data_IF_584498741330
#
_entry.id   IF_584498741330
#
_cell.length_a   1.000
_cell.length_b   1.000
_cell.length_c   1.000
_cell.angle_alpha   90.00
_cell.angle_beta   90.00
_cell.angle_gamma   90.00
#
_symmetry.space_group_name_H-M   'P 1'
#
loop_
_entity.id
_entity.type
_entity.pdbx_description
1 polymer ?
#
# COMPACT_ATOMS: atom_id res chain seq x y z
N UNK A 1 -84.17 21.65 -3.70
CA UNK A 1 -83.39 23.02 -3.31
C UNK A 1 -81.95 22.80 -2.16
N UNK A 2 -80.70 22.96 -2.92
CA UNK A 2 -79.93 23.18 -2.22
C UNK A 2 -79.37 24.22 -1.45
N UNK A 3 -78.73 24.39 -0.02
CA UNK A 3 -77.93 25.54 0.11
C UNK A 3 -77.26 25.53 -0.24
N UNK A 4 -76.64 26.72 -0.31
CA UNK A 4 -75.06 27.12 -0.16
C UNK A 4 -74.85 28.15 0.97
N UNK A 5 -73.63 27.45 1.72
CA UNK A 5 -73.52 27.60 3.09
C UNK A 5 -71.94 28.14 3.01
N UNK A 6 -72.02 29.99 3.05
CA UNK A 6 -71.27 30.72 3.10
C UNK A 6 -69.66 30.43 3.65
N UNK A 7 -68.79 31.14 3.35
CA UNK A 7 -67.81 31.48 3.88
C UNK A 7 -67.19 31.09 5.17
N UNK A 8 -65.69 30.60 5.32
CA UNK A 8 -64.86 30.70 5.85
C UNK A 8 -63.36 31.05 5.32
N UNK A 9 -62.85 31.98 4.77
CA UNK A 9 -61.82 32.57 4.36
C UNK A 9 -60.37 32.18 5.35
N UNK A 10 -59.77 30.62 5.28
CA UNK A 10 -59.09 30.53 5.85
C UNK A 10 -57.57 31.02 4.91
N UNK A 11 -57.41 32.10 5.62
CA UNK A 11 -56.13 33.11 4.72
C UNK A 11 -54.90 32.18 4.69
N UNK A 12 -54.52 31.38 4.03
CA UNK A 12 -53.39 30.78 3.26
C UNK A 12 -51.42 31.39 3.46
N UNK A 13 -51.13 31.33 4.77
CA UNK A 13 -49.72 31.69 4.70
C UNK A 13 -49.98 32.24 6.39
N UNK A 14 -50.88 31.59 7.39
CA UNK A 14 -50.40 31.61 8.74
C UNK A 14 -49.53 31.06 9.20
N UNK A 15 -50.05 29.59 9.07
CA UNK A 15 -49.21 28.38 9.80
C UNK A 15 -47.65 28.25 9.16
N UNK A 16 -47.02 28.69 8.07
CA UNK A 16 -45.27 28.46 7.11
C UNK A 16 -44.96 29.90 8.30
N UNK A 17 -45.48 31.01 8.65
CA UNK A 17 -44.98 31.87 8.89
C UNK A 17 -44.47 31.66 10.74
N UNK A 18 -45.42 30.90 11.07
CA UNK A 18 -45.40 30.55 12.83
C UNK A 18 -44.89 29.42 12.79
N UNK A 19 -44.90 28.86 11.79
CA UNK A 19 -43.33 27.22 11.73
C UNK A 19 -41.96 28.25 11.63
N UNK A 20 -42.30 28.76 10.67
CA UNK A 20 -40.20 29.47 10.57
C UNK A 20 -39.81 30.55 11.69
N UNK A 21 -40.89 31.23 12.19
CA UNK A 21 -41.03 32.02 13.55
C UNK A 21 -40.51 31.26 14.48
N UNK A 22 -41.20 30.12 15.13
CA UNK A 22 -41.12 28.70 15.52
C UNK A 22 -39.81 28.21 15.96
N UNK A 23 -39.37 28.06 14.66
CA UNK A 23 -37.79 27.70 14.31
C UNK A 23 -36.66 28.50 14.72
N UNK A 24 -36.83 29.61 14.31
CA UNK A 24 -35.69 30.49 14.64
C UNK A 24 -35.71 30.46 16.23
N UNK A 25 -36.94 31.50 16.50
CA UNK A 25 -36.94 31.39 18.34
C UNK A 25 -36.55 29.99 19.01
N UNK A 26 -37.12 29.07 18.25
CA UNK A 26 -36.31 27.64 18.63
C UNK A 26 -34.78 27.23 18.70
N UNK A 27 -34.42 27.87 17.79
CA UNK A 27 -32.64 28.12 17.66
C UNK A 27 -32.38 28.70 18.36
N UNK A 28 -32.88 30.15 18.72
CA UNK A 28 -32.12 31.26 19.61
C UNK A 28 -32.40 30.44 21.31
N UNK A 29 -33.42 29.88 21.56
CA UNK A 29 -33.81 29.87 23.21
C UNK A 29 -32.76 28.79 23.55
N UNK A 30 -32.12 27.73 22.03
CA UNK A 30 -31.39 26.47 22.89
C UNK A 30 -30.35 27.05 22.32
N UNK A 31 -29.86 27.99 21.67
CA UNK A 31 -28.21 29.26 22.11
C UNK A 31 -28.04 29.69 23.11
N UNK A 32 -29.09 30.63 23.53
CA UNK A 32 -28.95 30.68 24.72
C UNK A 32 -28.92 30.05 26.51
N UNK A 33 -29.64 28.77 25.91
CA UNK A 33 -29.77 27.62 26.69
C UNK A 33 -27.98 27.40 26.98
N UNK A 34 -27.75 27.08 25.61
CA UNK A 34 -26.60 26.27 25.76
C UNK A 34 -25.56 27.10 25.87
N UNK A 35 -25.43 28.61 25.97
CA UNK A 35 -24.48 29.58 26.23
C UNK A 35 -24.76 29.72 27.39
N UNK A 36 -25.63 29.76 28.22
CA UNK A 36 -26.02 30.06 29.76
C UNK A 36 -26.17 28.54 30.23
N UNK A 37 -25.65 27.21 29.85
CA UNK A 37 -25.01 25.78 30.59
C UNK A 37 -23.27 26.36 30.33
N UNK A 38 -23.02 26.73 29.30
CA UNK A 38 -21.65 26.71 28.73
C UNK A 38 -21.05 27.86 30.38
N UNK A 39 -21.35 28.89 30.66
CA UNK A 39 -21.67 30.55 31.06
C UNK A 39 -21.56 29.75 32.49
N UNK A 40 -22.40 29.20 33.23
CA UNK A 40 -22.90 28.40 34.59
C UNK A 40 -21.73 26.98 34.57
N UNK A 41 -21.22 26.59 33.65
CA UNK A 41 -20.36 25.77 33.62
C UNK A 41 -19.09 26.18 33.80
N UNK A 42 -18.54 27.75 33.95
CA UNK A 42 -17.42 28.22 34.64
C UNK A 42 -17.42 29.08 35.88
N UNK A 43 -18.37 28.49 36.66
CA UNK A 43 -18.43 29.24 37.71
C UNK A 43 -18.68 28.55 39.22
N UNK A 44 -18.82 27.38 39.04
CA UNK A 44 -18.87 26.35 40.64
C UNK A 44 -18.02 24.95 39.63
N UNK A 45 -16.75 25.23 40.23
CA UNK A 45 -16.04 24.04 41.15
C UNK A 45 -16.55 23.68 42.21
N UNK A 46 -17.26 22.68 42.81
CA UNK A 46 -16.72 22.02 43.84
C UNK A 46 -15.44 21.41 44.14
N UNK A 47 -14.54 21.18 45.39
CA UNK A 47 -13.24 20.82 45.54
C UNK A 47 -12.95 19.52 45.01
N UNK A 48 -12.13 19.98 43.40
CA UNK A 48 -11.20 19.35 43.08
C UNK A 48 -9.96 19.25 44.27
N UNK A 49 -9.74 17.88 44.31
CA UNK A 49 -8.73 17.57 44.75
C UNK A 49 -7.29 18.19 44.73
N UNK A 50 -6.79 18.90 45.07
CA UNK A 50 -5.68 19.25 44.99
C UNK A 50 -4.52 17.97 44.15
N UNK A 51 -4.98 18.02 42.73
CA UNK A 51 -3.74 17.18 42.51
C UNK A 51 -2.48 17.99 42.52
N UNK A 52 -1.51 17.41 42.38
CA UNK A 52 -0.41 17.87 42.71
C UNK A 52 -0.01 19.50 41.37
N UNK A 53 0.18 20.17 42.15
CA UNK A 53 0.67 21.03 40.84
C UNK A 53 1.87 20.97 40.53
N UNK A 54 2.13 20.67 39.02
CA UNK A 54 3.07 20.34 38.81
C UNK A 54 3.89 21.73 38.61
N UNK A 55 5.25 21.28 39.51
CA UNK A 55 6.45 22.38 39.61
C UNK A 55 6.35 23.30 38.33
N UNK A 56 6.25 24.68 38.52
CA UNK A 56 6.48 25.82 37.45
C UNK A 56 7.52 25.29 36.54
N UNK A 57 8.82 24.89 37.10
CA UNK A 57 10.02 24.73 36.05
C UNK A 57 9.81 23.70 35.00
N UNK A 58 8.78 22.73 35.44
CA UNK A 58 8.68 20.95 34.97
C UNK A 58 7.54 21.62 33.82
N UNK A 59 6.56 22.70 33.91
CA UNK A 59 6.27 22.99 32.79
C UNK A 59 6.78 24.17 32.08
N UNK A 60 7.73 24.91 32.36
CA UNK A 60 8.80 25.84 31.61
C UNK A 60 9.83 24.84 30.65
N UNK A 61 10.13 23.52 31.46
CA UNK A 61 11.03 22.54 30.52
C UNK A 61 10.15 21.85 29.78
N UNK A 62 8.99 21.75 29.73
CA UNK A 62 8.15 21.16 28.37
C UNK A 62 7.58 22.13 27.16
N UNK A 63 7.67 23.44 27.69
CA UNK A 63 7.82 24.29 26.71
C UNK A 63 8.83 24.68 26.22
N UNK A 64 10.28 24.73 26.19
CA UNK A 64 11.06 24.41 26.14
C UNK A 64 11.46 23.19 25.20
N UNK A 65 10.76 22.61 25.77
CA UNK A 65 11.58 20.78 24.46
C UNK A 65 10.33 20.98 23.10
N UNK A 66 9.15 21.73 23.46
CA UNK A 66 8.52 22.02 22.50
C UNK A 66 8.93 22.85 21.21
N UNK A 67 9.12 24.31 21.97
CA UNK A 67 9.86 25.52 20.98
C UNK A 67 10.98 24.32 20.37
N UNK A 68 12.19 23.64 20.80
CA UNK A 68 12.75 23.57 20.45
C UNK A 68 12.51 22.37 18.88
N UNK A 69 11.37 21.61 19.58
CA UNK A 69 10.94 20.42 18.56
C UNK A 69 9.91 21.37 17.34
N UNK A 70 9.32 22.30 17.26
CA UNK A 70 9.10 23.11 16.17
C UNK A 70 10.01 23.47 15.92
N UNK A 71 11.35 24.35 16.16
CA UNK A 71 11.87 24.60 14.99
C UNK A 71 13.09 23.30 14.56
N UNK A 72 13.25 22.13 15.49
CA UNK A 72 13.67 21.26 14.34
C UNK A 72 13.40 20.72 13.28
N UNK A 73 11.46 20.80 13.24
CA UNK A 73 11.21 20.42 11.99
C UNK A 73 10.45 21.55 11.36
N UNK A 74 10.76 22.89 11.33
CA UNK A 74 10.61 23.69 10.80
C UNK A 74 12.22 23.94 10.02
N UNK A 75 13.60 23.44 10.45
CA UNK A 75 14.87 23.10 9.90
C UNK A 75 14.24 22.52 9.10
N UNK A 76 13.73 20.90 9.08
CA UNK A 76 13.96 19.81 8.77
C UNK A 76 12.85 19.94 7.07
N UNK A 77 11.97 20.89 7.79
CA UNK A 77 10.92 21.32 5.89
C UNK A 77 11.55 22.06 5.49
N UNK A 78 12.97 22.62 5.84
CA UNK A 78 13.52 23.43 4.84
C UNK A 78 14.88 22.76 4.19
N UNK A 79 15.38 21.79 4.62
CA UNK A 79 16.37 20.88 4.09
C UNK A 79 15.36 20.06 3.53
N UNK A 80 14.08 19.75 3.27
CA UNK A 80 13.56 19.00 2.70
C UNK A 80 12.99 19.76 1.48
N UNK A 81 12.44 21.09 1.52
CA UNK A 81 12.77 21.82 0.07
C UNK A 81 13.26 22.01 -0.90
N UNK A 82 14.39 22.23 -0.22
CA UNK A 82 15.86 22.28 -0.85
C UNK A 82 16.19 21.05 -1.52
N UNK A 83 15.76 19.91 -0.90
CA UNK A 83 16.28 18.50 -1.51
C UNK A 83 15.42 18.23 -3.23
N UNK A 84 13.71 18.68 -2.43
CA UNK A 84 13.16 18.71 -3.55
C UNK A 84 13.39 19.66 -4.86
N UNK A 85 14.06 20.98 -4.35
CA UNK A 85 14.25 21.29 -5.40
C UNK A 85 15.36 21.11 -6.73
N UNK A 86 16.51 20.47 -5.73
CA UNK A 86 17.38 19.98 -6.19
C UNK A 86 17.14 18.70 -7.28
N UNK A 87 16.08 17.82 -6.28
CA UNK A 87 15.79 16.89 -7.62
C UNK A 87 14.91 17.24 -8.81
N UNK A 88 14.20 18.67 -8.82
CA UNK A 88 13.61 19.08 -9.94
C UNK A 88 14.61 19.42 -11.05
N UNK A 89 15.69 20.08 -10.24
CA UNK A 89 16.59 20.55 -11.43
C UNK A 89 17.38 18.92 -12.21
N UNK A 90 17.92 18.43 -11.33
CA UNK A 90 18.58 17.26 -11.92
C UNK A 90 17.08 16.43 -12.65
N UNK A 91 15.92 16.19 -12.70
CA UNK A 91 15.10 15.69 -13.48
C UNK A 91 14.89 16.80 -14.59
N UNK A 92 14.93 17.78 -14.47
CA UNK A 92 14.70 18.66 -15.88
C UNK A 92 16.41 18.45 -16.76
N UNK A 93 17.49 18.18 -16.21
CA UNK A 93 18.90 18.21 -16.58
C UNK A 93 18.63 16.95 -17.62
N UNK A 94 18.34 15.80 -16.72
CA UNK A 94 18.13 14.81 -17.18
C UNK A 94 17.09 14.65 -18.74
N UNK A 95 15.98 14.96 -18.39
CA UNK A 95 14.98 15.01 -19.34
C UNK A 95 15.12 15.56 -21.04
N UNK A 96 16.04 17.18 -20.44
CA UNK A 96 16.72 18.30 -21.70
C UNK A 96 18.01 16.73 -22.25
N UNK A 97 18.22 15.90 -21.21
CA UNK A 97 19.56 15.06 -22.56
C UNK A 97 18.80 14.08 -22.95
N UNK A 98 17.39 13.62 -22.34
CA UNK A 98 17.05 12.28 -23.10
C UNK A 98 16.59 12.68 -24.13
N UNK A 99 15.61 14.09 -24.49
CA UNK A 99 15.06 14.64 -25.63
C UNK A 99 16.37 14.50 -26.48
N UNK A 100 17.31 15.08 -25.76
CA UNK A 100 18.32 15.13 -27.83
C UNK A 100 19.11 14.31 -27.92
N UNK A 101 18.91 13.11 -27.01
CA UNK A 101 19.84 11.39 -27.33
C UNK A 101 18.71 10.93 -28.24
N UNK A 102 16.92 11.23 -28.22
CA UNK A 102 16.08 10.83 -29.00
C UNK A 102 16.55 11.77 -30.32
N UNK A 103 16.24 12.59 -30.13
CA UNK A 103 16.39 13.63 -31.20
C UNK A 103 17.78 13.44 -32.35
N UNK A 104 18.86 13.23 -31.70
CA UNK A 104 19.94 12.33 -32.16
C UNK A 104 19.37 10.99 -32.89
N UNK A 105 18.73 10.25 -32.41
CA UNK A 105 18.76 8.85 -32.79
C UNK A 105 17.80 8.61 -33.74
N UNK A 106 16.74 9.63 -33.73
CA UNK A 106 15.87 9.86 -35.05
C UNK A 106 16.36 10.38 -35.98
N UNK A 107 17.46 11.46 -35.75
CA UNK A 107 18.05 11.84 -37.03
C UNK A 107 19.07 10.57 -38.03
N UNK A 108 19.84 10.20 -36.93
CA UNK A 108 20.68 9.07 -37.78
C UNK A 108 19.62 8.07 -38.40
N UNK A 109 18.40 7.51 -37.52
CA UNK A 109 17.55 6.63 -38.15
C UNK A 109 17.34 7.02 -39.33
N UNK A 110 16.65 8.60 -39.88
CA UNK A 110 16.86 8.88 -41.01
C UNK A 110 17.20 9.29 -41.94
N UNK A 111 18.73 9.67 -41.73
CA UNK A 111 20.15 9.07 -42.49
C UNK A 111 20.17 7.91 -43.32
N UNK A 112 20.33 6.89 -41.91
CA UNK A 112 20.38 5.60 -42.56
C UNK A 112 19.29 5.16 -43.68
N UNK A 113 17.92 5.20 -43.26
CA UNK A 113 16.79 5.08 -44.15
C UNK A 113 17.04 5.65 -45.74
N UNK A 114 17.59 7.02 -45.45
CA UNK A 114 17.70 7.74 -46.66
C UNK A 114 18.88 6.93 -47.62
N UNK A 115 19.94 6.68 -46.61
CA UNK A 115 21.32 5.65 -47.23
C UNK A 115 20.64 4.75 -48.10
N UNK A 116 19.47 3.75 -47.16
CA UNK A 116 18.99 2.37 -47.75
C UNK A 116 18.35 2.70 -48.75
N UNK A 117 17.42 4.17 -49.20
CA UNK A 117 16.65 4.13 -50.08
C UNK A 117 17.64 4.19 -51.58
N UNK A 118 18.53 5.09 -51.07
CA UNK A 118 19.32 5.15 -52.08
C UNK A 118 20.13 3.87 -52.91
N UNK A 119 20.41 3.21 -52.28
CA UNK A 119 21.09 1.68 -52.62
C UNK A 119 19.98 0.92 -52.91
N UNK A 120 20.57 0.62 -54.40
CA UNK A 120 20.03 -0.67 -55.62
C UNK A 120 19.62 -1.50 -55.15
N UNK A 121 18.16 -2.31 -55.13
CA UNK A 121 17.89 -3.42 -54.94
C UNK A 121 19.03 -4.52 -54.36
N UNK A 122 19.92 -4.26 -55.53
CA UNK A 122 21.20 -5.83 -55.30
C UNK A 122 21.81 -5.09 -54.03
N UNK A 123 21.77 -3.85 -53.92
CA UNK A 123 23.37 -3.69 -52.64
C UNK A 123 22.15 -3.95 -50.93
N UNK A 124 20.87 -3.50 -51.49
CA UNK A 124 20.18 -4.15 -49.99
C UNK A 124 20.20 -5.12 -49.99
N UNK A 125 20.16 -6.33 -50.77
CA UNK A 125 20.06 -7.51 -50.37
C UNK A 125 21.99 -7.89 -50.12
N UNK A 126 22.93 -7.45 -50.94
CA UNK A 126 24.05 -7.80 -50.20
C UNK A 126 24.44 -7.53 -48.78
N UNK A 127 23.93 -6.34 -48.48
CA UNK A 127 24.01 -5.90 -47.22
C UNK A 127 23.43 -6.23 -45.77
N UNK A 128 21.97 -6.92 -46.48
CA UNK A 128 21.31 -7.51 -45.60
C UNK A 128 22.38 -9.06 -45.67
N UNK A 129 22.38 -9.53 -46.52
CA UNK A 129 23.51 -11.03 -46.45
C UNK A 129 24.79 -10.45 -45.42
N UNK A 130 25.43 -9.81 -46.06
CA UNK A 130 26.34 -9.55 -45.43
C UNK A 130 26.42 -9.08 -43.51
N UNK A 131 25.38 -8.60 -43.27
CA UNK A 131 24.68 -8.02 -41.69
C UNK A 131 24.53 -9.91 -41.31
N UNK A 132 24.04 -10.40 -41.70
CA UNK A 132 23.17 -11.47 -41.61
C UNK A 132 24.96 -12.41 -40.90
N UNK A 133 25.09 -12.45 -42.52
CA UNK A 133 27.21 -13.61 -41.72
C UNK A 133 27.73 -13.05 -40.53
N UNK A 134 27.56 -11.37 -40.48
CA UNK A 134 28.33 -11.00 -39.62
C UNK A 134 27.77 -11.43 -37.76
N UNK A 135 26.09 -11.25 -38.26
CA UNK A 135 25.80 -11.89 -36.53
C UNK A 135 25.89 -13.28 -36.46
N UNK A 136 25.63 -13.83 -37.39
CA UNK A 136 25.70 -15.74 -37.44
C UNK A 136 27.37 -16.11 -36.64
N UNK A 137 28.26 -14.91 -37.62
CA UNK A 137 29.83 -15.03 -36.73
C UNK A 137 30.02 -14.93 -35.38
N UNK A 138 29.53 -13.38 -34.92
CA UNK A 138 29.22 -13.02 -33.63
C UNK A 138 28.71 -14.31 -32.96
N UNK A 139 27.43 -14.59 -33.37
CA UNK A 139 26.57 -15.82 -32.25
C UNK A 139 27.82 -16.83 -32.46
N UNK A 140 28.41 -17.73 -33.48
CA UNK A 140 29.36 -19.20 -33.16
C UNK A 140 30.44 -18.23 -32.12
N UNK A 141 31.05 -17.17 -32.64
CA UNK A 141 31.74 -16.77 -31.14
C UNK A 141 31.47 -16.88 -29.87
N UNK A 142 30.24 -16.56 -29.69
CA UNK A 142 29.43 -16.69 -28.34
C UNK A 142 29.36 -17.81 -27.89
N UNK A 143 28.80 -18.64 -28.85
CA UNK A 143 28.69 -20.18 -28.69
C UNK A 143 30.07 -21.20 -28.62
N UNK A 144 31.07 -20.54 -29.14
CA UNK A 144 32.11 -21.06 -28.91
C UNK A 144 33.12 -20.76 -27.16
N UNK A 145 32.97 -19.73 -27.21
CA UNK A 145 33.19 -19.35 -25.99
C UNK A 145 32.26 -19.98 -24.68
N UNK A 146 31.13 -19.90 -25.05
CA UNK A 146 30.13 -20.47 -23.65
C UNK A 146 30.35 -22.07 -24.42
N UNK A 147 30.82 -23.08 -25.05
CA UNK A 147 31.16 -24.26 -24.96
C UNK A 147 32.70 -24.58 -24.67
N UNK A 148 33.89 -23.90 -24.87
CA UNK A 148 35.05 -23.74 -24.32
C UNK A 148 34.59 -23.46 -22.58
N UNK A 149 34.11 -22.53 -22.28
CA UNK A 149 34.06 -22.24 -20.78
C UNK A 149 33.39 -23.81 -20.16
N UNK A 150 31.88 -23.95 -20.60
CA UNK A 150 31.53 -25.16 -20.12
C UNK A 150 32.30 -26.46 -20.31
N UNK A 151 33.53 -26.47 -21.59
CA UNK A 151 34.69 -27.76 -20.94
C UNK A 151 35.73 -27.25 -20.72
N UNK A 152 36.05 -25.92 -20.08
CA UNK A 152 37.16 -26.19 -19.16
C UNK A 152 36.35 -26.02 -17.81
N UNK A 153 35.27 -25.95 -17.72
CA UNK A 153 34.91 -26.62 -15.86
C UNK A 153 35.29 -27.59 -15.52
N UNK A 154 36.60 -27.96 -15.19
CA UNK A 154 36.46 -29.45 -14.61
C UNK A 154 35.29 -29.54 -13.55
N UNK A 155 34.66 -30.58 -12.98
CA UNK A 155 33.87 -30.37 -12.07
C UNK A 155 33.86 -29.84 -11.16
N UNK A 156 33.78 -28.62 -10.84
CA UNK A 156 33.63 -28.39 -9.10
C UNK A 156 32.68 -28.69 -8.11
N UNK A 157 33.14 -29.06 -7.00
CA UNK A 157 32.12 -30.03 -6.39
C UNK A 157 30.50 -29.18 -5.53
N UNK A 158 30.28 -30.50 -6.05
CA UNK A 158 28.79 -30.31 -5.75
C UNK A 158 27.68 -28.97 -6.01
N UNK A 159 27.97 -28.16 -7.07
CA UNK A 159 27.25 -27.00 -7.26
C UNK A 159 25.72 -27.71 -7.02
N UNK A 160 24.94 -27.36 -6.03
CA UNK A 160 23.49 -27.30 -5.88
C UNK A 160 22.50 -26.51 -6.91
N UNK A 161 21.96 -27.07 -7.86
CA UNK A 161 20.97 -26.11 -8.88
C UNK A 161 20.14 -25.52 -8.23
N UNK A 162 20.65 -23.86 -8.20
CA UNK A 162 19.62 -22.73 -7.57
C UNK A 162 18.83 -22.80 -9.12
N UNK A 163 17.55 -23.31 -8.81
CA UNK A 163 16.52 -22.92 -9.69
C UNK A 163 16.05 -21.45 -9.11
N UNK A 164 15.91 -20.89 -10.41
CA UNK A 164 15.63 -19.31 -10.58
C UNK A 164 14.20 -19.62 -10.65
N UNK A 165 13.22 -19.39 -10.19
CA UNK A 165 12.30 -19.47 -10.77
C UNK A 165 11.27 -18.08 -11.01
N UNK A 166 10.90 -17.71 -12.09
CA UNK A 166 10.53 -16.20 -12.63
C UNK A 166 9.44 -15.88 -11.33
N UNK A 167 9.68 -14.74 -10.65
CA UNK A 167 8.48 -14.28 -10.16
C UNK A 167 7.21 -14.06 -11.12
N UNK A 168 6.22 -14.27 -10.96
CA UNK A 168 5.02 -13.99 -11.81
C UNK A 168 4.63 -12.59 -11.58
N UNK A 169 4.61 -11.63 -12.56
CA UNK A 169 3.76 -10.69 -12.52
C UNK A 169 2.49 -10.84 -12.51
N UNK A 170 1.62 -10.17 -11.54
CA UNK A 170 0.30 -10.71 -11.02
C UNK A 170 -0.12 -9.77 -12.24
N UNK A 171 -1.07 -10.23 -12.98
CA UNK A 171 -1.95 -9.88 -14.10
C UNK A 171 -3.37 -9.10 -13.11
N UNK A 172 -3.68 -8.32 -13.18
CA UNK A 172 -4.94 -7.34 -12.07
C UNK A 172 -6.34 -7.93 -12.75
N UNK A 173 -6.85 -9.43 -12.89
CA UNK A 173 -7.63 -9.92 -12.72
C UNK A 173 -7.34 -10.86 -11.78
N UNK A 174 -7.45 -10.27 -10.00
CA UNK A 174 -7.93 -11.20 -8.80
C UNK A 174 -7.42 -12.31 -8.78
N UNK A 175 -6.25 -12.72 -8.93
CA UNK A 175 -5.29 -13.73 -8.72
C UNK A 175 -5.33 -13.24 -6.85
N UNK A 176 -6.63 -14.69 -6.28
CA UNK A 176 -6.87 -14.48 -5.17
C UNK A 176 -5.10 -15.04 -4.19
N UNK A 177 -4.57 -13.73 -3.37
CA UNK A 177 -3.20 -14.41 -2.65
C UNK A 177 -3.51 -14.85 -1.42
N UNK A 178 -2.46 -16.14 -1.19
CA UNK A 178 -2.63 -16.49 0.30
C UNK A 178 -1.43 -16.23 0.80
N UNK A 179 -0.99 -15.73 2.31
CA UNK A 179 0.12 -15.31 2.53
C UNK A 179 0.65 -16.58 3.63
N UNK A 180 1.89 -16.68 3.65
CA UNK A 180 2.93 -17.58 4.82
C UNK A 180 3.84 -17.32 4.70
N UNK A 181 4.17 -17.07 6.38
CA UNK A 181 5.49 -16.89 6.85
C UNK A 181 6.67 -17.72 7.52
N UNK A 182 7.85 -17.12 6.73
CA UNK A 182 8.60 -18.25 7.29
C UNK A 182 10.02 -17.95 8.06
N UNK A 183 9.95 -18.24 9.20
CA UNK A 183 10.78 -17.20 10.28
C UNK A 183 11.40 -18.57 11.06
N UNK A 184 12.45 -18.38 11.80
CA UNK A 184 13.20 -19.42 12.30
C UNK A 184 13.11 -21.08 11.38
N UNK A 185 12.90 -20.94 10.50
CA UNK A 185 12.52 -22.49 9.78
C UNK A 185 11.23 -22.91 10.25
N UNK A 186 10.05 -22.25 10.58
CA UNK A 186 8.78 -22.26 11.27
C UNK A 186 8.11 -21.66 9.89
N UNK A 187 7.09 -22.59 9.08
CA UNK A 187 6.12 -22.07 8.29
C UNK A 187 4.69 -21.73 9.09
N UNK A 188 4.22 -20.37 8.94
CA UNK A 188 2.54 -20.14 9.96
C UNK A 188 1.93 -19.14 8.22
N UNK A 189 0.75 -19.62 8.47
CA UNK A 189 -0.50 -19.05 7.90
C UNK A 189 -0.40 -16.94 8.07
N UNK A 190 -0.44 -16.48 7.79
CA UNK A 190 -1.01 -15.07 7.70
C UNK A 190 -2.17 -14.56 7.28
N UNK A 191 -3.28 -14.62 8.35
CA UNK A 191 -4.79 -14.29 7.77
C UNK A 191 -5.12 -12.85 7.19
N UNK A 192 -4.11 -12.58 6.34
CA UNK A 192 -4.21 -11.07 5.52
C UNK A 192 -5.77 -11.09 5.23
N UNK A 193 -6.68 -11.87 4.79
CA UNK A 193 -8.10 -11.58 3.80
C UNK A 193 -8.63 -11.81 5.13
N UNK A 194 -8.84 -12.32 6.08
CA UNK A 194 -9.36 -12.95 7.70
C UNK A 194 -9.54 -11.41 8.33
N UNK A 195 -8.24 -10.92 8.16
CA UNK A 195 -8.45 -9.37 8.80
C UNK A 195 -8.68 -8.01 8.21
N UNK A 196 -8.64 -8.04 6.95
CA UNK A 196 -9.30 -7.30 6.15
C UNK A 196 -11.13 -7.44 6.30
N UNK A 197 -11.44 -8.72 6.47
CA UNK A 197 -12.80 -8.63 6.62
C UNK A 197 -13.25 -8.05 7.78
N UNK A 198 -12.15 -8.69 9.36
CA UNK A 198 -12.66 -7.95 10.33
C UNK A 198 -12.68 -6.40 9.95
N UNK A 199 -11.96 -5.86 9.78
CA UNK A 199 -11.59 -4.41 9.23
C UNK A 199 -13.27 -3.94 8.74
N UNK A 200 -13.14 -4.47 7.81
CA UNK A 200 -14.78 -4.39 6.86
C UNK A 200 -15.88 -4.24 7.75
N UNK A 201 -16.01 -5.15 9.12
CA UNK A 201 -17.43 -4.99 10.05
C UNK A 201 -16.89 -4.15 10.94
N UNK A 202 -15.64 -3.76 11.27
CA UNK A 202 -15.52 -2.87 13.00
C UNK A 202 -15.22 -1.36 12.00
N UNK A 203 -15.56 -0.72 10.64
CA UNK A 203 -14.93 0.46 9.86
C UNK A 203 -16.13 1.24 10.49
N UNK A 204 -16.30 2.48 11.86
CA UNK A 204 -17.28 3.26 11.73
C UNK A 204 -16.87 4.47 10.44
N UNK A 205 -17.28 5.43 10.30
CA UNK A 205 -17.14 6.23 9.56
C UNK A 205 -17.57 7.30 10.15
N UNK A 206 -16.02 8.36 10.34
CA UNK A 206 -16.11 9.34 11.32
C UNK A 206 -16.96 10.56 10.49
N UNK A 207 -17.41 10.91 11.62
CA UNK A 207 -18.00 12.49 11.24
C UNK A 207 -17.06 13.70 10.46
N UNK A 208 -16.79 13.24 9.51
CA UNK A 208 -16.04 14.34 8.30
C UNK A 208 -16.38 15.80 8.81
N UNK A 209 -16.17 16.86 9.23
CA UNK A 209 -16.76 18.20 9.42
C UNK A 209 -16.24 19.23 8.63
N UNK A 210 -14.79 18.60 7.63
CA UNK A 210 -14.26 19.61 6.72
C UNK A 210 -13.81 18.29 5.39
N UNK A 211 -14.73 18.69 4.46
CA UNK A 211 -14.40 17.93 3.35
C UNK A 211 -12.93 18.20 2.45
N UNK A 212 -12.23 18.95 3.36
CA UNK A 212 -10.75 19.19 2.33
C UNK A 212 -9.71 18.68 2.95
N UNK A 213 -10.16 18.00 4.62
CA UNK A 213 -9.12 17.38 5.22
C UNK A 213 -9.17 16.30 5.34
N UNK A 214 -8.25 15.04 5.00
CA UNK A 214 -8.39 13.61 5.31
C UNK A 214 -8.27 13.31 6.66
N UNK A 215 -8.99 12.28 7.24
CA UNK A 215 -9.29 12.03 8.30
C UNK A 215 -8.70 10.67 8.39
N UNK A 216 -7.96 10.63 9.38
CA UNK A 216 -6.82 8.95 9.63
C UNK A 216 -7.50 8.51 10.51
N UNK A 217 -7.90 7.54 11.18
CA UNK A 217 -8.36 6.55 11.96
C UNK A 217 -7.27 5.63 12.31
N UNK A 218 -7.11 5.02 13.67
CA UNK A 218 -6.45 3.76 13.73
C UNK A 218 -7.14 2.78 14.52
N UNK A 219 -7.10 1.92 13.84
CA UNK A 219 -8.19 0.36 14.21
C UNK A 219 -6.87 -0.85 14.80
N UNK A 220 -7.43 -1.35 15.72
CA UNK A 220 -6.62 -2.72 16.24
C UNK A 220 -7.52 -3.78 15.97
N UNK A 221 -7.27 -4.76 15.07
CA UNK A 221 -8.05 -6.26 14.78
C UNK A 221 -7.57 -7.14 15.30
N UNK A 222 -8.34 -8.31 15.92
CA UNK A 222 -7.82 -9.66 16.07
C UNK A 222 -7.63 -9.53 17.94
N UNK A 223 -7.40 -11.07 17.99
CA UNK A 223 -6.22 -11.81 17.37
C UNK A 223 -7.35 -12.74 16.54
N UNK A 224 -6.56 -12.85 15.22
CA UNK A 224 -6.91 -13.81 14.20
C UNK A 224 -6.13 -14.67 13.97
N UNK A 225 -6.12 -16.19 13.93
CA UNK A 225 -5.13 -16.87 13.88
C UNK A 225 -3.91 -16.70 14.62
N UNK A 226 -4.07 -16.07 15.52
CA UNK A 226 -3.12 -15.73 16.15
C UNK A 226 -2.04 -14.16 15.89
N UNK A 227 -2.68 -14.09 14.72
CA UNK A 227 -2.44 -12.39 14.60
C UNK A 227 -3.11 -11.35 15.14
N UNK A 228 -2.26 -10.61 15.83
CA UNK A 228 -3.20 -8.49 15.42
C UNK A 228 -2.80 -7.70 14.60
N UNK A 229 -4.17 -7.37 13.98
CA UNK A 229 -3.61 -6.11 13.01
C UNK A 229 -3.87 -4.54 13.46
N UNK A 230 -2.92 -4.00 12.73
CA UNK A 230 -2.83 -2.46 12.75
C UNK A 230 -3.26 -1.48 12.33
N UNK A 231 -4.68 -1.10 11.67
CA UNK A 231 -4.71 -0.87 10.70
C UNK A 231 -4.85 0.96 10.39
N UNK A 232 -4.64 1.43 9.75
CA UNK A 232 -4.34 2.73 9.23
C UNK A 232 -5.40 3.21 8.46
N UNK A 233 -6.37 3.96 8.50
CA UNK A 233 -7.53 4.40 7.43
C UNK A 233 -7.83 5.74 7.06
N UNK A 234 -7.61 5.89 5.87
CA UNK A 234 -7.34 7.07 5.39
C UNK A 234 -9.24 7.63 5.10
N UNK A 235 -9.75 8.72 5.26
CA UNK A 235 -11.08 8.75 4.85
C UNK A 235 -11.02 10.38 3.88
N UNK A 236 -11.35 9.89 3.13
CA UNK A 236 -11.90 11.16 1.81
C UNK A 236 -13.04 11.31 1.18
N UNK A 237 -13.37 12.39 1.58
CA UNK A 237 -14.83 12.79 0.58
C UNK A 237 -14.64 12.86 -0.77
N UNK A 238 -14.94 12.34 -1.26
CA UNK A 238 -15.23 12.37 -2.93
C UNK A 238 -16.70 12.12 -3.56
N UNK A 239 -16.86 13.61 -4.32
CA UNK A 239 -17.64 14.04 -4.65
C UNK A 239 -17.57 13.00 -6.67
N UNK A 240 -19.04 12.38 -6.54
CA UNK A 240 -18.94 11.85 -7.61
C UNK A 240 -20.29 12.12 -8.47
N UNK A 241 -20.74 12.92 -9.44
CA UNK A 241 -21.56 13.16 -10.05
C UNK A 241 -22.38 14.20 -8.65
N UNK A 242 -23.23 14.33 -8.56
CA UNK A 242 -24.42 14.80 -7.65
C UNK A 242 -24.55 14.68 -6.24
N UNK A 243 -23.41 13.25 -5.76
CA UNK A 243 -23.88 12.21 -4.65
C UNK A 243 -21.99 12.67 -3.86
N UNK A 244 -21.96 13.11 -3.17
CA UNK A 244 -20.91 13.22 -2.24
C UNK A 244 -21.09 12.35 -1.03
N UNK A 245 -19.77 11.44 -1.02
CA UNK A 245 -19.76 9.91 -0.43
C UNK A 245 -18.46 10.37 0.24
N UNK A 246 -18.21 9.53 1.33
CA UNK A 246 -16.88 9.25 2.26
C UNK A 246 -16.54 7.79 2.14
N UNK A 247 -15.68 7.77 1.57
CA UNK A 247 -14.68 6.60 1.52
C UNK A 247 -13.52 6.19 2.08
N UNK A 248 -13.26 5.11 2.65
CA UNK A 248 -12.37 4.50 3.20
C UNK A 248 -11.74 4.26 2.62
N UNK A 249 -10.09 4.08 2.89
CA UNK A 249 -8.64 3.89 2.07
C UNK A 249 -8.07 3.33 3.14
N UNK A 250 -7.47 2.21 2.89
CA UNK A 250 -6.53 1.09 3.72
C UNK A 250 -4.98 1.88 3.80
N UNK A 251 -4.86 3.21 4.30
CA UNK A 251 -3.22 3.32 4.35
C UNK A 251 -2.14 2.46 4.30
N UNK A 252 -2.79 1.60 5.91
CA UNK A 252 -1.42 0.90 6.49
C UNK A 252 -1.97 -0.12 7.08
N UNK A 253 -1.49 -1.69 6.58
CA UNK A 253 -1.88 -2.71 8.20
C UNK A 253 -0.86 -3.30 8.48
N UNK A 254 -0.64 -3.28 9.53
CA UNK A 254 0.10 -3.80 9.87
C UNK A 254 0.07 -5.27 10.76
N UNK A 255 0.80 -6.41 10.89
CA UNK A 255 0.53 -7.90 11.36
C UNK A 255 1.74 -7.76 12.75
N UNK A 256 1.10 -8.35 13.31
CA UNK A 256 1.51 -9.04 15.03
C UNK A 256 1.65 -9.93 15.18
N UNK A 257 2.54 -11.11 15.38
CA UNK A 257 2.12 -12.10 16.27
C UNK A 257 2.02 -12.08 17.55
N UNK A 258 1.10 -12.85 18.48
CA UNK A 258 0.78 -12.89 19.44
C UNK A 258 1.61 -13.44 20.37
N UNK A 259 1.67 -14.77 19.61
CA UNK A 259 2.52 -16.00 20.24
C UNK A 259 3.99 -15.91 19.19
N UNK A 260 4.85 -15.62 19.75
CA UNK A 260 5.86 -15.20 18.69
C UNK A 260 6.09 -17.31 18.58
N UNK A 261 6.82 -17.00 16.85
CA UNK A 261 7.31 -18.24 16.57
C UNK A 261 5.89 -19.36 16.50
N UNK A 262 5.09 -19.58 16.28
CA UNK A 262 4.19 -19.87 16.04
C UNK A 262 4.46 -20.91 14.77
N UNK A 263 3.94 -22.13 14.42
CA UNK A 263 4.21 -22.74 13.22
C UNK A 263 4.80 -24.05 13.18
N UNK A 264 4.80 -25.04 12.25
CA UNK A 264 5.18 -26.20 12.22
C UNK A 264 6.35 -25.90 11.32
N UNK A 265 7.45 -26.98 11.41
CA UNK A 265 8.62 -27.14 10.45
C UNK A 265 7.71 -27.17 8.92
N UNK A 266 8.34 -27.35 8.09
CA UNK A 266 8.23 -27.50 6.39
C UNK A 266 7.86 -28.96 6.51
N UNK A 267 8.48 -29.84 6.77
CA UNK A 267 8.10 -31.07 6.77
C UNK A 267 6.91 -31.56 7.51
N UNK A 268 6.51 -30.91 8.41
CA UNK A 268 5.25 -31.07 9.40
C UNK A 268 4.30 -30.29 8.62
N UNK A 269 4.57 -29.68 8.28
CA UNK A 269 3.43 -28.29 8.13
C UNK A 269 2.52 -28.87 6.42
N UNK A 270 3.78 -29.58 5.58
CA UNK A 270 3.28 -30.39 4.38
C UNK A 270 3.08 -31.52 4.82
N UNK A 271 3.17 -32.49 5.86
CA UNK A 271 3.19 -34.05 5.70
C UNK A 271 1.42 -33.95 5.90
N UNK A 272 0.92 -35.14 6.38
CA UNK A 272 -0.26 -35.71 6.25
C UNK A 272 -0.55 -34.96 7.38
N UNK A 273 -1.79 -34.23 7.73
CA UNK A 273 -2.59 -33.73 8.61
C UNK A 273 -1.61 -32.12 8.87
N UNK A 274 -0.99 -31.75 7.92
CA UNK A 274 -0.10 -30.61 8.57
C UNK A 274 -0.91 -29.12 8.15
N UNK A 275 -0.69 -28.60 8.61
CA UNK A 275 -2.20 -27.45 8.54
C UNK A 275 -1.65 -26.32 7.22
N UNK A 276 -0.63 -26.04 6.48
CA UNK A 276 -0.68 -25.88 4.97
C UNK A 276 -1.44 -27.05 4.38
N UNK A 277 -0.83 -28.46 4.25
CA UNK A 277 -1.68 -29.14 3.48
C UNK A 277 -3.00 -29.22 3.31
N UNK A 278 -3.64 -28.97 4.60
CA UNK A 278 -5.36 -28.97 4.62
C UNK A 278 -5.89 -27.31 4.31
N UNK A 279 -5.30 -26.21 4.24
CA UNK A 279 -5.65 -25.28 3.58
C UNK A 279 -5.67 -25.05 2.05
N UNK A 280 -4.53 -25.82 1.29
CA UNK A 280 -3.83 -25.51 -0.04
C UNK A 280 -5.32 -26.46 -0.74
N UNK A 281 -5.60 -27.83 0.00
CA UNK A 281 -6.50 -28.73 -0.54
C UNK A 281 -8.15 -27.70 -0.59
N UNK A 282 -8.26 -27.31 -0.36
CA UNK A 282 -9.54 -26.70 -0.03
C UNK A 282 -9.28 -24.99 -1.93
N UNK A 283 -8.40 -24.92 -2.22
CA UNK A 283 -8.01 -23.85 -3.37
C UNK A 283 -7.33 -24.12 -4.34
N UNK A 284 -7.98 -23.44 -5.27
CA UNK A 284 -7.57 -24.19 -6.69
C UNK A 284 -6.23 -23.32 -6.80
N UNK A 285 -5.31 -24.15 -7.75
CA UNK A 285 -3.99 -23.82 -7.44
C UNK A 285 -3.86 -22.27 -8.91
N UNK A 286 -4.62 -22.67 -10.10
CA UNK A 286 -4.36 -22.03 -10.75
C UNK A 286 -4.82 -20.27 -10.89
N UNK A 287 -6.32 -20.22 -9.43
CA UNK A 287 -6.49 -18.86 -9.26
C UNK A 287 -5.68 -18.03 -8.37
N UNK A 288 -5.09 -18.84 -7.33
CA UNK A 288 -4.43 -18.58 -6.03
C UNK A 288 -2.90 -18.61 -6.47
N UNK A 289 -2.53 -17.65 -6.22
CA UNK A 289 -0.93 -16.83 -5.48
C UNK A 289 0.01 -16.91 -4.28
N UNK A 290 0.39 -17.69 -3.98
CA UNK A 290 1.04 -17.93 -2.69
C UNK A 290 2.36 -16.84 -2.21
N UNK A 291 2.29 -15.81 -1.75
CA UNK A 291 2.99 -15.21 -1.20
C UNK A 291 3.80 -15.77 -0.21
N UNK A 292 4.96 -15.69 -0.22
CA UNK A 292 5.63 -16.44 0.84
C UNK A 292 6.81 -15.20 1.80
N UNK A 293 6.13 -14.94 2.59
CA UNK A 293 7.31 -14.32 3.27
C UNK A 293 8.42 -14.27 4.39
N UNK A 294 9.67 -14.30 3.77
CA UNK A 294 10.88 -15.27 4.22
C UNK A 294 11.20 -14.05 5.02
N UNK A 295 11.60 -14.24 6.67
CA UNK A 295 12.59 -13.52 7.48
C UNK A 295 14.46 -13.94 7.05
N UNK A 296 15.19 -13.29 7.28
CA UNK A 296 16.58 -13.49 7.28
C UNK A 296 17.30 -14.91 7.92
N UNK A 297 16.43 -15.42 8.65
CA UNK A 297 16.76 -16.09 9.52
C UNK A 297 16.32 -17.56 8.96
N UNK A 298 15.56 -17.45 7.40
CA UNK A 298 15.39 -18.70 7.27
C UNK A 298 15.54 -18.39 5.65
N UNK A 299 16.28 -17.72 5.17
CA UNK A 299 16.53 -17.37 3.54
C UNK A 299 16.94 -19.21 3.09
N UNK A 300 17.85 -19.80 3.74
CA UNK A 300 18.62 -21.17 3.12
C UNK A 300 17.46 -22.26 3.00
N UNK A 301 16.10 -21.74 3.70
CA UNK A 301 15.01 -22.58 3.72
C UNK A 301 14.04 -22.36 2.46
N UNK A 302 14.11 -20.90 2.21
CA UNK A 302 12.79 -20.42 1.39
C UNK A 302 12.89 -21.24 -0.31
N UNK A 303 14.20 -21.83 -0.70
CA UNK A 303 13.71 -22.39 -2.16
C UNK A 303 13.07 -23.62 -1.71
N UNK A 304 13.56 -24.21 -1.10
CA UNK A 304 13.06 -25.70 -0.91
C UNK A 304 11.28 -25.56 -0.37
N UNK A 305 11.07 -24.73 0.55
CA UNK A 305 9.61 -24.60 0.82
C UNK A 305 8.81 -24.05 -0.44
N UNK A 306 9.15 -23.15 -1.10
CA UNK A 306 8.55 -22.67 -2.80
C UNK A 306 8.30 -23.93 -3.56
N UNK A 307 10.17 -24.50 -3.31
CA UNK A 307 9.88 -25.65 -4.14
C UNK A 307 8.59 -26.99 -4.40
N UNK A 308 7.91 -26.99 -2.40
CA UNK A 308 7.14 -27.53 -2.45
C UNK A 308 5.55 -27.27 -2.33
N UNK A 309 5.39 -25.58 -2.76
CA UNK A 309 4.28 -25.24 -2.98
C UNK A 309 4.72 -25.17 -4.26
N UNK A 310 5.31 -25.17 -5.74
CA UNK A 310 5.17 -24.88 -6.92
C UNK A 310 5.09 -26.44 -7.86
N UNK A 311 5.42 -27.90 -6.55
CA UNK A 311 5.46 -29.21 -6.95
C UNK A 311 3.98 -29.18 -6.73
N UNK A 312 3.12 -28.84 -5.99
CA UNK A 312 1.11 -28.47 -5.82
C UNK A 312 0.17 -27.97 -6.65
N UNK A 313 1.64 -27.25 -7.83
CA UNK A 313 0.40 -26.02 -9.01
C UNK A 313 0.43 -25.15 -8.83
N UNK A 314 0.81 -24.27 -7.34
CA UNK A 314 0.90 -23.08 -6.76
C UNK A 314 1.79 -22.33 -7.68
N UNK A 315 1.43 -21.01 -8.20
CA UNK A 315 2.52 -20.04 -8.42
C UNK A 315 3.16 -19.35 -7.17
N UNK A 316 4.58 -19.19 -6.82
CA UNK A 316 4.69 -18.31 -5.64
C UNK A 316 5.23 -17.61 -6.07
N UNK A 317 5.06 -16.45 -4.95
CA UNK A 317 5.55 -14.93 -4.85
C UNK A 317 6.06 -14.78 -3.51
N UNK A 318 8.25 -14.53 -3.34
CA UNK A 318 8.62 -13.98 -2.22
C UNK A 318 8.82 -12.89 -2.09
N UNK A 319 8.58 -12.81 -0.63
CA UNK A 319 8.79 -11.47 0.16
C UNK A 319 10.05 -11.42 1.04
N UNK A 320 11.13 -10.95 0.58
CA UNK A 320 12.59 -10.95 2.11
C UNK A 320 12.37 -10.18 2.91
N UNK A 321 12.23 -10.04 4.27
CA UNK A 321 12.35 -9.21 5.45
C UNK A 321 13.31 -9.51 6.07
N UNK A 322 13.71 -8.32 6.80
CA UNK A 322 14.63 -8.32 8.06
C UNK A 322 14.23 -8.78 9.55
N UNK A 323 15.18 -9.66 9.73
CA UNK A 323 14.46 -9.99 11.64
C UNK A 323 13.98 -8.98 12.02
N UNK A 324 12.77 -9.26 13.22
CA UNK A 324 12.33 -8.24 13.47
C UNK A 324 11.06 -7.39 13.07
N UNK A 325 11.43 -6.90 11.70
CA UNK A 325 10.51 -5.93 10.75
C UNK A 325 8.99 -6.83 10.59
N UNK A 326 7.87 -6.05 11.05
CA UNK A 326 6.62 -6.37 10.75
C UNK A 326 5.95 -6.43 9.69
N UNK A 327 4.94 -7.61 9.74
CA UNK A 327 4.84 -8.07 8.26
C UNK A 327 3.70 -6.86 8.11
N UNK A 328 3.98 -6.16 6.62
CA UNK A 328 2.93 -4.64 6.38
C UNK A 328 2.70 -4.66 5.10
N UNK A 329 0.97 -4.29 4.56
CA UNK A 329 0.28 -4.29 3.67
C UNK A 329 0.07 -3.11 3.54
N UNK A 330 0.09 -2.43 2.41
CA UNK A 330 -0.49 -1.11 2.13
C UNK A 330 -1.61 -1.68 0.72
N UNK A 331 -2.56 -0.35 0.30
CA UNK A 331 -3.30 -0.46 -0.87
C UNK A 331 -2.75 0.09 -1.93
N UNK A 332 -1.74 0.88 -1.85
CA UNK A 332 -0.85 2.10 -2.76
C UNK A 332 0.13 0.89 -3.38
N UNK A 333 -0.42 -0.05 -3.68
CA UNK A 333 0.84 -1.77 -4.80
C UNK A 333 2.35 -1.85 -4.64
N UNK A 334 2.58 -0.71 -3.04
CA UNK A 334 4.56 -0.58 -2.88
C UNK A 334 3.89 -1.24 -1.63
N UNK A 335 4.27 -2.03 -1.58
CA UNK A 335 5.04 -2.99 0.04
C UNK A 335 5.29 -1.96 0.92
N UNK A 336 4.82 -1.79 1.92
CA UNK A 336 5.11 -0.82 3.34
C UNK A 336 6.71 -1.45 3.58
N UNK A 337 7.74 -0.94 2.95
CA UNK A 337 8.99 -0.73 3.13
C UNK A 337 9.14 -0.54 4.64
N UNK A 338 8.82 -0.58 5.58
CA UNK A 338 8.91 -0.14 7.13
C UNK A 338 10.44 -0.14 7.21
N UNK A 339 11.40 0.73 6.93
CA UNK A 339 12.50 1.28 7.37
C UNK A 339 12.71 1.17 9.35
#
# INVERSE_FOLDING_TARGET
MRRVDESDEEMPGGDSFLDITANIVGILVLLVVVVGVRAGRHVFFPDAPVADAEPLDSLQARLNDQVRQVRAEQSDILALRDKVLAAEDEALRRDAMRQSGVLYVTKLRAELDEARESLDKGDQRSLTTHNEIAQAKLTLDRLTREQIALASVEPAPDAEPVEVAPTPIVDGKADQTISFRLQKGRLVYVPVNEIELELAKKIEIPAITDPTRSVVTHETLGPVEGFVGEAEIGWSVRAAGSRIGIRPQLGKLLLREVTPLRGESPDEAFGPGGYVGSRLELLEAEKVVVRLIVYADSFDKAPEVGKRFRERGFRVAQSLKANGALIGFSSDGHQAVTQ
#
